data_IF_662639635989
#
_entry.id   IF_662639635989
#
_cell.length_a   1.000
_cell.length_b   1.000
_cell.length_c   1.000
_cell.angle_alpha   90.00
_cell.angle_beta   90.00
_cell.angle_gamma   90.00
#
_symmetry.space_group_name_H-M   'P 1'
#
loop_
_entity.id
_entity.type
_entity.pdbx_description
1 polymer ?
#
# COMPACT_ATOMS: atom_id res chain seq x y z
N UNK A 1 21.08 -6.35 -10.20
CA UNK A 1 20.31 -5.34 -9.51
C UNK A 1 19.10 -6.20 -9.47
N UNK A 2 18.19 -7.34 -10.14
CA UNK A 2 17.09 -8.10 -9.82
C UNK A 2 17.17 -8.42 -7.69
N UNK A 3 18.01 -8.78 -7.65
CA UNK A 3 18.18 -9.31 -6.30
C UNK A 3 17.85 -8.05 -5.32
N UNK A 4 17.75 -6.36 -5.54
CA UNK A 4 17.73 -5.66 -4.66
C UNK A 4 16.19 -4.98 -4.91
N UNK A 5 15.20 -6.08 -5.74
CA UNK A 5 14.00 -5.49 -6.02
C UNK A 5 13.01 -5.50 -4.59
N UNK A 6 13.71 -6.28 -3.53
CA UNK A 6 12.71 -6.78 -2.08
C UNK A 6 12.80 -5.06 -1.64
N UNK A 7 13.77 -3.96 -2.00
CA UNK A 7 13.81 -2.67 -1.26
C UNK A 7 12.59 -2.12 -1.84
N UNK A 8 11.92 -2.04 -3.18
CA UNK A 8 10.57 -1.78 -3.46
C UNK A 8 9.54 -1.81 -2.70
N UNK A 9 9.59 -3.56 -1.78
CA UNK A 9 8.33 -4.26 -1.07
C UNK A 9 8.64 -3.35 0.26
N UNK A 10 9.94 -3.09 0.69
CA UNK A 10 10.26 -2.77 2.32
C UNK A 10 9.31 -1.44 1.90
N UNK A 11 10.04 -0.60 1.22
CA UNK A 11 9.67 0.44 0.75
C UNK A 11 7.83 1.16 1.04
N UNK A 12 7.08 -0.10 -0.20
CA UNK A 12 5.74 -0.13 0.53
C UNK A 12 5.78 -0.47 1.60
N UNK A 13 6.01 -1.43 2.36
CA UNK A 13 6.18 -1.91 4.38
C UNK A 13 5.96 -0.10 5.04
N UNK A 14 6.98 0.42 4.46
CA UNK A 14 7.23 1.64 5.19
C UNK A 14 6.20 2.18 5.25
N UNK A 15 5.71 2.69 3.88
CA UNK A 15 4.87 3.80 3.53
C UNK A 15 3.02 3.21 4.08
N UNK A 16 2.79 1.87 4.08
CA UNK A 16 1.91 1.43 5.04
C UNK A 16 1.94 1.41 6.19
N UNK A 17 2.86 1.86 7.05
CA UNK A 17 3.24 2.00 7.99
C UNK A 17 3.11 3.17 8.62
N UNK A 18 3.70 3.77 7.70
CA UNK A 18 3.31 5.66 8.11
C UNK A 18 1.87 6.04 8.03
N UNK A 19 0.83 5.34 7.22
CA UNK A 19 -0.20 5.98 6.50
C UNK A 19 -0.93 5.53 7.57
N UNK A 20 -1.18 5.23 9.24
CA UNK A 20 -1.43 4.73 10.24
C UNK A 20 -1.72 6.48 10.67
N UNK A 21 -0.73 7.34 11.12
CA UNK A 21 -0.98 8.58 11.69
C UNK A 21 -2.02 9.21 10.65
N UNK A 22 -2.31 9.60 8.95
CA UNK A 22 -2.83 9.79 8.47
C UNK A 22 -4.29 9.61 8.60
N UNK A 23 -4.95 8.33 8.68
CA UNK A 23 -6.04 7.72 9.15
C UNK A 23 -6.34 8.15 10.65
N UNK A 24 -5.61 7.83 11.39
CA UNK A 24 -5.88 8.10 12.28
C UNK A 24 -6.30 9.57 12.85
N UNK A 25 -5.59 10.48 12.37
CA UNK A 25 -5.88 11.56 12.30
C UNK A 25 -7.35 12.30 11.51
N UNK A 26 -7.51 11.39 10.73
CA UNK A 26 -9.01 12.04 10.16
C UNK A 26 -10.06 11.23 10.37
N UNK A 27 -9.39 9.89 11.40
CA UNK A 27 -11.10 9.46 12.03
C UNK A 27 -11.55 10.29 13.03
N UNK A 28 -10.34 10.93 13.56
CA UNK A 28 -10.72 11.30 14.98
C UNK A 28 -12.04 12.32 14.46
N UNK A 29 -12.65 12.93 13.14
CA UNK A 29 -13.35 13.54 12.69
C UNK A 29 -14.61 12.97 12.34
N UNK A 30 -14.65 11.21 12.92
CA UNK A 30 -16.19 10.81 12.79
C UNK A 30 -16.83 10.41 11.58
N UNK A 31 -15.48 9.80 11.04
CA UNK A 31 -16.09 9.55 8.92
C UNK A 31 -16.40 8.03 8.87
N UNK A 32 -16.25 7.40 9.82
CA UNK A 32 -16.93 5.68 9.94
C UNK A 32 -16.96 5.21 9.07
N UNK A 33 -17.15 5.34 7.86
CA UNK A 33 -17.22 4.06 6.36
C UNK A 33 -16.70 5.32 5.52
N UNK A 34 -16.17 6.35 5.99
CA UNK A 34 -15.23 7.28 4.98
C UNK A 34 -14.04 6.56 4.55
N UNK A 35 -13.53 6.04 5.56
CA UNK A 35 -12.13 5.60 5.53
C UNK A 35 -11.35 4.25 4.28
N UNK A 36 -12.01 3.30 4.67
CA UNK A 36 -12.49 2.42 3.62
C UNK A 36 -12.34 2.59 1.81
N UNK A 37 -13.14 4.34 1.73
CA UNK A 37 -13.35 4.62 0.44
C UNK A 37 -12.12 5.70 -0.20
N UNK A 38 -11.44 6.64 0.77
CA UNK A 38 -10.23 7.45 0.51
C UNK A 38 -9.29 6.39 0.31
N UNK A 39 -9.09 5.07 1.04
CA UNK A 39 -7.92 4.36 0.91
C UNK A 39 -7.93 3.57 -0.64
N UNK A 40 -9.30 3.40 -0.99
CA UNK A 40 -9.33 3.20 -2.41
C UNK A 40 -8.69 4.06 -3.87
N UNK A 41 -9.23 5.18 -3.10
CA UNK A 41 -9.01 6.52 -3.87
C UNK A 41 -7.54 6.99 -3.77
N UNK A 42 -6.76 6.60 -2.82
CA UNK A 42 -5.80 7.23 -2.62
C UNK A 42 -4.77 6.16 -3.40
N UNK A 43 -5.38 4.65 -3.74
CA UNK A 43 -4.57 3.94 -4.58
C UNK A 43 -4.09 4.01 -5.85
N UNK A 44 -5.52 4.48 -6.13
CA UNK A 44 -6.28 5.12 -7.75
C UNK A 44 -5.40 6.22 -7.94
N UNK A 45 -4.99 7.12 -7.57
CA UNK A 45 -4.45 8.26 -7.89
C UNK A 45 -2.65 7.70 -7.71
N UNK A 46 -2.42 6.52 -6.48
CA UNK A 46 -1.07 6.06 -6.50
C UNK A 46 -0.77 5.46 -8.32
N UNK A 47 -1.68 4.85 -8.46
CA UNK A 47 -1.45 3.98 -9.93
C UNK A 47 -1.59 4.93 -11.38
N UNK A 48 -2.36 6.09 -11.11
CA UNK A 48 -2.05 7.52 -12.22
C UNK A 48 -0.44 8.06 -11.79
N UNK A 49 -0.55 8.43 -10.51
CA UNK A 49 0.27 8.52 -10.38
C UNK A 49 2.16 8.05 -10.63
N UNK A 50 1.93 7.12 -10.69
CA UNK A 50 2.94 5.82 -11.17
C UNK A 50 3.15 6.29 -12.48
N UNK A 51 1.98 5.79 -13.11
CA UNK A 51 1.97 5.73 -15.09
C UNK A 51 2.33 7.15 -15.30
N UNK A 52 2.11 8.19 -14.96
CA UNK A 52 2.71 9.49 -15.01
C UNK A 52 3.73 9.51 -15.55
N UNK A 53 4.40 9.41 -13.94
CA UNK A 53 5.81 9.82 -13.30
C UNK A 53 6.70 8.65 -14.65
N UNK A 54 6.62 7.41 -14.62
CA UNK A 54 7.30 6.16 -15.48
C UNK A 54 7.31 6.84 -16.87
N UNK A 55 6.49 7.51 -17.57
CA UNK A 55 6.32 8.24 -18.86
C UNK A 55 7.56 9.44 -18.72
N UNK A 56 8.15 10.06 -17.60
CA UNK A 56 8.93 11.16 -17.72
C UNK A 56 10.04 10.55 -17.45
N UNK A 57 10.27 9.45 -18.11
CA UNK A 57 11.94 8.84 -17.65
C UNK A 57 12.91 9.45 -18.60
N UNK A 58 13.02 10.86 -19.06
CA UNK A 58 13.70 11.20 -20.11
C UNK A 58 15.15 11.80 -18.99
N UNK A 59 14.87 12.14 -17.84
CA UNK A 59 16.12 12.39 -17.06
C UNK A 59 16.26 11.49 -15.82
N UNK A 60 16.17 10.01 -16.22
CA UNK A 60 17.00 8.87 -15.96
C UNK A 60 15.87 8.30 -14.72
N UNK A 61 16.17 6.80 -14.57
CA UNK A 61 15.13 5.71 -13.80
C UNK A 61 15.16 6.68 -12.24
N UNK A 62 15.91 7.52 -11.39
CA UNK A 62 16.22 8.27 -10.36
C UNK A 62 14.67 9.20 -9.80
N UNK A 63 14.66 9.76 -11.52
CA UNK A 63 13.87 10.83 -11.24
C UNK A 63 12.22 9.90 -10.72
N UNK A 64 12.23 9.27 -11.22
CA UNK A 64 10.80 8.22 -11.54
C UNK A 64 10.09 8.24 -9.76
N UNK A 65 10.77 7.73 -8.78
CA UNK A 65 9.97 7.75 -7.25
C UNK A 65 9.57 9.19 -6.70
N UNK A 66 10.56 10.05 -7.14
CA UNK A 66 10.67 11.52 -6.65
C UNK A 66 9.19 12.04 -7.30
N UNK A 67 9.08 11.63 -8.55
CA UNK A 67 7.73 12.75 -9.60
C UNK A 67 6.69 12.18 -9.47
N UNK A 68 6.50 10.69 -8.97
CA UNK A 68 5.61 9.58 -8.39
C UNK A 68 4.99 10.13 -7.11
N UNK A 69 6.14 10.81 -6.27
CA UNK A 69 5.46 11.62 -4.73
C UNK A 69 4.36 12.49 -5.13
N UNK A 70 5.54 13.47 -6.17
CA UNK A 70 4.82 14.83 -6.78
C UNK A 70 3.92 14.77 -7.22
N UNK A 71 3.53 13.75 -7.78
CA UNK A 71 2.33 14.09 -8.55
C UNK A 71 1.57 13.23 -8.02
N UNK A 72 1.53 12.67 -7.05
CA UNK A 72 0.35 11.85 -6.39
C UNK A 72 -0.02 12.90 -4.80
N UNK A 73 1.11 14.03 -4.32
CA UNK A 73 0.80 14.69 -3.41
C UNK A 73 -0.33 15.98 -4.30
N UNK A 74 -0.23 16.32 -5.47
CA UNK A 74 -0.68 17.29 -6.49
C UNK A 74 -2.26 17.20 -6.36
N UNK A 75 -2.19 15.34 -6.68
CA UNK A 75 -3.31 14.58 -7.29
C UNK A 75 -4.49 14.52 -6.12
N UNK A 76 -3.73 14.59 -4.67
CA UNK A 76 -4.31 14.44 -3.52
C UNK A 76 -4.92 15.48 -3.06
N UNK A 77 -4.48 16.63 -3.41
CA UNK A 77 -4.90 17.91 -3.05
C UNK A 77 -5.84 18.31 -3.78
N UNK A 78 -6.01 18.22 -4.77
CA UNK A 78 -7.05 18.20 -5.68
C UNK A 78 -8.10 17.19 -5.53
N UNK A 79 -7.75 15.93 -5.22
CA UNK A 79 -8.79 15.07 -5.10
C UNK A 79 -9.75 16.17 -3.38
N UNK A 80 -8.93 16.59 -2.62
CA UNK A 80 -8.81 16.78 -1.20
C UNK A 80 -9.97 18.29 -1.28
N UNK A 81 -9.28 18.84 -1.78
CA UNK A 81 -10.06 19.90 -2.57
C UNK A 81 -11.91 19.79 -3.14
N UNK A 82 -12.11 19.22 -3.86
CA UNK A 82 -13.37 18.52 -4.43
C UNK A 82 -13.85 17.82 -3.47
N UNK A 83 -12.93 17.13 -2.32
CA UNK A 83 -14.30 15.99 -1.54
C UNK A 83 -14.41 16.89 -0.07
N UNK A 84 -13.77 18.37 0.07
CA UNK A 84 -13.89 19.26 0.68
C UNK A 84 -15.46 19.89 0.46
N UNK A 85 -14.76 20.55 -0.35
CA UNK A 85 -15.81 21.73 -1.19
C UNK A 85 -16.82 21.87 -1.96
N UNK A 86 -16.58 20.63 -2.75
CA UNK A 86 -17.54 19.94 -3.57
C UNK A 86 -18.72 19.23 -3.26
N UNK A 87 -18.10 18.12 -2.64
CA UNK A 87 -19.00 17.21 -1.87
C UNK A 87 -19.62 17.79 -0.61
N UNK A 88 -19.11 18.92 0.37
CA UNK A 88 -19.28 19.39 1.49
C UNK A 88 -18.81 18.62 2.30
N UNK A 89 -17.84 17.65 2.34
CA UNK A 89 -17.73 17.21 3.45
C UNK A 89 -16.80 17.71 5.28
N UNK A 90 -16.67 19.07 4.42
CA UNK A 90 -16.42 20.20 5.88
C UNK A 90 -15.76 19.58 6.47
N UNK A 91 -14.44 18.94 6.56
CA UNK A 91 -13.41 18.61 7.20
C UNK A 91 -11.90 19.04 7.43
N UNK A 92 -12.06 20.07 8.26
CA UNK A 92 -10.50 20.95 8.14
C UNK A 92 -9.48 20.30 7.60
N UNK A 93 -9.20 19.03 7.49
CA UNK A 93 -7.81 18.51 7.53
C UNK A 93 -7.96 17.55 6.40
N UNK A 94 -9.22 17.85 5.19
CA UNK A 94 -9.27 17.22 4.29
C UNK A 94 -8.48 16.62 3.41
N UNK A 95 -7.84 17.75 2.62
CA UNK A 95 -6.77 18.22 1.80
C UNK A 95 -5.38 17.66 1.83
N UNK A 96 -5.38 17.93 3.16
CA UNK A 96 -3.50 17.83 3.48
C UNK A 96 -3.72 15.60 4.11
N UNK A 97 -4.77 15.21 4.53
CA UNK A 97 -5.11 13.78 4.89
C UNK A 97 -4.97 12.83 3.71
N UNK A 98 -6.14 13.57 2.44
CA UNK A 98 -5.92 12.51 1.12
C UNK A 98 -4.90 12.68 0.49
N UNK A 99 -3.89 14.10 -0.09
CA UNK A 99 -2.89 14.19 -0.22
C UNK A 99 -2.06 13.02 0.50
N UNK A 100 -1.79 13.08 1.97
CA UNK A 100 -0.99 12.25 2.27
C UNK A 100 -0.94 10.58 2.11
N UNK A 101 -2.10 10.63 1.81
CA UNK A 101 -2.52 8.83 1.80
C UNK A 101 -2.46 9.17 0.04
N UNK A 102 -2.62 9.54 -0.33
CA UNK A 102 -2.63 9.39 -1.87
C UNK A 102 -0.58 9.26 -2.28
N UNK A 103 0.20 10.31 -1.89
CA UNK A 103 1.81 9.55 -1.73
C UNK A 103 1.89 8.62 -0.98
N UNK A 104 1.59 7.80 0.39
CA UNK A 104 1.32 6.32 0.68
C UNK A 104 1.07 5.05 -0.78
N UNK A 105 0.11 5.82 -1.23
CA UNK A 105 -0.62 4.49 -2.24
C UNK A 105 -0.26 5.19 -3.18
N UNK A 106 0.76 5.77 -3.74
CA UNK A 106 2.13 5.69 -4.55
C UNK A 106 2.94 5.16 -4.58
N UNK A 107 3.89 5.32 -3.11
CA UNK A 107 4.90 4.72 -2.73
C UNK A 107 4.57 3.29 -2.84
N UNK A 108 3.44 3.06 -2.27
CA UNK A 108 3.15 1.42 -2.28
C UNK A 108 3.33 1.22 -3.65
N UNK A 109 2.30 1.12 -4.38
CA UNK A 109 2.13 0.70 -5.64
C UNK A 109 3.13 0.44 -6.55
N UNK A 110 4.21 1.88 -6.51
CA UNK A 110 5.01 1.91 -7.15
C UNK A 110 6.74 0.88 -6.32
N UNK A 111 6.70 1.06 -5.26
CA UNK A 111 7.57 0.25 -4.63
C UNK A 111 6.96 -1.49 -4.81
N UNK A 112 5.70 -2.13 -4.72
CA UNK A 112 5.50 -3.46 -5.19
C UNK A 112 5.77 -3.87 -6.80
N UNK A 113 5.31 -2.43 -7.35
CA UNK A 113 5.71 -2.65 -8.70
C UNK A 113 7.28 -3.05 -8.91
N UNK A 114 7.97 -2.23 -8.54
CA UNK A 114 9.60 -2.38 -8.15
C UNK A 114 9.88 -3.64 -7.88
N UNK A 115 9.05 -4.20 -6.97
CA UNK A 115 9.56 -5.28 -6.69
C UNK A 115 9.27 -6.80 -7.50
N UNK A 116 8.18 -6.15 -7.88
CA UNK A 116 7.55 -7.55 -9.15
C UNK A 116 8.05 -7.62 -10.17
N UNK A 117 8.98 -6.40 -10.64
CA UNK A 117 9.08 -6.88 -12.17
C UNK A 117 10.74 -6.18 -11.85
N UNK A 118 11.59 -5.64 -10.83
CA UNK A 118 12.72 -5.28 -10.73
C UNK A 118 13.32 -3.97 -11.20
N UNK A 119 12.33 -3.20 -11.77
CA UNK A 119 11.92 -2.14 -12.84
C UNK A 119 11.08 -1.38 -12.53
N UNK A 120 10.82 0.34 -12.45
CA UNK A 120 9.59 1.00 -12.34
C UNK A 120 9.68 1.76 -13.98
N UNK A 121 10.66 1.65 -14.71
CA UNK A 121 10.59 2.07 -15.97
C UNK A 121 9.15 1.26 -17.11
N UNK A 122 9.04 2.83 -18.00
CA UNK A 122 7.69 2.42 -17.89
C UNK A 122 7.99 1.37 -19.61
N UNK A 123 8.95 1.86 -20.17
CA UNK A 123 9.06 0.30 -21.59
C UNK A 123 8.94 -0.89 -20.92
N UNK A 124 9.28 -1.32 -19.60
CA UNK A 124 10.15 -2.94 -19.50
C UNK A 124 8.97 -2.99 -18.70
N UNK A 125 7.84 -2.16 -18.10
CA UNK A 125 6.48 -2.58 -17.64
C UNK A 125 5.62 -2.86 -18.67
N UNK A 126 5.73 -2.12 -20.10
CA UNK A 126 4.54 -2.99 -21.10
C UNK A 126 4.63 -3.62 -21.76
N UNK A 127 6.53 -4.15 -21.90
CA UNK A 127 6.38 -4.90 -22.48
C UNK A 127 6.67 -6.03 -22.49
N UNK A 128 6.31 -7.20 -21.90
CA UNK A 128 6.96 -8.64 -22.25
C UNK A 128 7.63 -9.13 -23.49
N UNK A 129 8.11 -10.47 -23.27
CA UNK A 129 8.88 -11.60 -24.05
C UNK A 129 7.75 -13.10 -24.65
N UNK A 130 7.68 -12.93 -25.84
CA UNK A 130 6.98 -14.48 -25.87
C UNK A 130 7.94 -15.03 -27.16
N UNK A 131 7.77 -16.45 -27.00
CA UNK A 131 8.52 -16.84 -27.82
C UNK A 131 7.75 -17.64 -28.97
N UNK A 132 7.78 -17.22 -30.16
CA UNK A 132 7.20 -17.96 -31.65
C UNK A 132 8.23 -18.84 -32.20
N UNK A 133 8.39 -19.85 -32.36
CA UNK A 133 9.03 -20.57 -33.15
C UNK A 133 10.90 -20.38 -32.82
N UNK A 134 10.97 -20.51 -31.07
CA UNK A 134 12.39 -19.93 -30.55
C UNK A 134 12.75 -18.31 -31.02
N UNK A 135 11.82 -18.15 -31.60
CA UNK A 135 12.64 -16.15 -31.83
C UNK A 135 11.31 -15.40 -30.33
N UNK A 136 12.30 -14.28 -29.86
CA UNK A 136 11.55 -13.48 -29.14
C UNK A 136 11.01 -12.33 -29.68
N UNK A 137 9.58 -12.55 -29.40
CA UNK A 137 8.64 -11.75 -29.92
C UNK A 137 8.09 -10.57 -28.84
N UNK A 138 8.13 -9.24 -29.33
CA UNK A 138 7.46 -8.40 -27.96
C UNK A 138 6.27 -8.58 -27.55
N UNK A 139 5.95 -8.94 -26.66
CA UNK A 139 4.27 -9.28 -26.36
C UNK A 139 3.76 -8.91 -24.99
N UNK A 140 2.82 -7.52 -25.61
CA UNK A 140 2.26 -6.43 -24.85
C UNK A 140 0.97 -7.25 -23.46
N UNK A 141 0.56 -8.33 -24.08
CA UNK A 141 -0.56 -9.18 -23.05
C UNK A 141 0.51 -9.61 -21.84
N UNK A 142 1.62 -10.27 -21.86
CA UNK A 142 2.81 -10.52 -21.54
C UNK A 142 3.37 -9.81 -20.36
N UNK A 143 3.22 -8.53 -20.34
CA UNK A 143 3.47 -7.59 -19.77
C UNK A 143 3.28 -7.63 -18.19
N UNK A 144 3.88 -6.46 -17.24
CA UNK A 144 3.40 -6.09 -15.82
C UNK A 144 1.78 -5.52 -16.05
N UNK A 145 1.71 -4.40 -16.98
CA UNK A 145 0.58 -3.56 -17.20
C UNK A 145 -0.43 -4.22 -17.95
N UNK A 146 0.09 -4.53 -19.01
CA UNK A 146 -1.12 -5.28 -20.45
C UNK A 146 -1.31 -6.28 -20.09
N UNK A 147 -1.07 -7.56 -18.95
CA UNK A 147 -1.15 -8.72 -18.20
C UNK A 147 -2.09 -8.40 -16.58
N UNK A 148 -2.33 -7.16 -17.00
CA UNK A 148 -3.11 -7.28 -15.62
C UNK A 148 -2.44 -7.32 -14.20
N UNK A 149 -1.41 -7.05 -13.51
CA UNK A 149 -0.36 -7.84 -12.22
C UNK A 149 -1.10 -6.55 -11.66
N UNK A 150 -0.81 -5.41 -12.23
CA UNK A 150 -1.12 -4.07 -11.79
C UNK A 150 -2.41 -4.07 -10.60
N UNK A 151 -3.22 -4.81 -11.45
CA UNK A 151 -4.83 -4.81 -10.44
C UNK A 151 -4.82 -5.70 -9.75
N UNK A 152 -3.53 -6.90 -8.97
CA UNK A 152 -3.40 -7.07 -8.31
C UNK A 152 -2.71 -6.43 -6.84
N UNK A 153 -1.32 -5.93 -7.43
CA UNK A 153 -0.79 -4.86 -6.54
C UNK A 153 -1.71 -4.14 -6.17
N UNK A 154 -2.40 -3.36 -6.85
CA UNK A 154 -3.16 -2.59 -6.49
C UNK A 154 -4.67 -2.75 -5.52
N UNK A 155 -4.89 -4.04 -5.70
CA UNK A 155 -6.05 -5.19 -4.50
C UNK A 155 -5.33 -5.06 -3.05
N UNK A 156 -3.88 -5.52 -3.42
CA UNK A 156 -3.27 -6.14 -1.90
C UNK A 156 -2.93 -4.54 -1.41
N UNK A 157 -2.33 -3.82 -1.84
CA UNK A 157 -2.29 -2.41 -1.57
C UNK A 157 -3.53 -1.63 -1.43
N UNK A 158 -4.59 -1.95 -1.58
CA UNK A 158 -6.19 -1.21 -0.73
C UNK A 158 -6.14 -2.22 0.70
N UNK A 159 -6.27 -3.32 0.55
CA UNK A 159 -6.75 -3.97 1.59
C UNK A 159 -5.50 -3.59 2.82
N UNK A 160 -4.55 -3.26 2.36
CA UNK A 160 -3.18 -3.14 3.33
C UNK A 160 -3.67 -1.84 4.14
N UNK A 161 -4.01 -0.90 3.31
CA UNK A 161 -3.68 0.37 3.85
C UNK A 161 -5.41 0.76 4.27
N UNK A 162 -6.30 -0.53 4.35
CA UNK A 162 -7.73 -0.18 5.45
C UNK A 162 -7.57 -1.26 6.47
N UNK A 163 -7.18 -2.64 6.60
CA UNK A 163 -7.21 -3.38 7.32
C UNK A 163 -6.59 -2.93 8.62
N UNK A 164 -6.06 -2.87 8.92
CA UNK A 164 -4.86 -2.32 9.97
C UNK A 164 -5.29 -1.33 11.04
N UNK A 165 -6.28 -0.34 10.30
CA UNK A 165 -6.90 0.46 11.12
C UNK A 165 -8.76 -0.20 10.95
N UNK A 166 -9.49 -0.94 10.33
CA UNK A 166 -10.53 -1.69 10.22
C UNK A 166 -10.57 -2.86 11.49
N UNK A 167 -9.21 -3.56 11.75
CA UNK A 167 -9.49 -4.66 12.58
C UNK A 167 -9.33 -3.95 13.97
N UNK A 168 -8.36 -3.06 13.66
CA UNK A 168 -7.99 -2.34 15.77
C UNK A 168 -8.50 -0.92 15.86
N UNK A 169 -9.46 -0.59 14.92
CA UNK A 169 -10.32 0.55 15.79
C UNK A 169 -11.68 -0.03 16.68
N UNK A 170 -11.72 0.30 17.85
CA UNK A 170 -11.86 0.28 19.23
C UNK A 170 -11.94 0.91 20.40
N UNK A 171 -12.57 1.41 20.89
CA UNK A 171 -12.32 1.78 22.26
C UNK A 171 -10.72 1.28 23.10
N UNK A 172 -10.56 -0.01 22.60
CA UNK A 172 -9.50 -0.73 22.81
C UNK A 172 -8.22 -0.92 22.16
N UNK A 173 -8.60 0.43 21.19
CA UNK A 173 -6.81 0.82 20.03
C UNK A 173 -5.69 1.16 21.06
N UNK A 174 -4.49 0.31 21.04
CA UNK A 174 -2.79 0.18 21.44
C UNK A 174 -2.64 0.86 19.53
N UNK A 175 -1.92 1.88 20.29
CA UNK A 175 -0.99 2.04 19.04
C UNK A 175 0.15 0.85 18.13
N UNK A 176 0.53 0.91 18.88
CA UNK A 176 1.33 -0.59 18.63
C UNK A 176 1.01 -1.83 18.02
N UNK A 177 -0.46 -2.07 18.06
CA UNK A 177 -0.56 -3.03 17.35
C UNK A 177 -1.66 -2.97 16.65
N UNK A 178 -2.08 -1.71 16.36
CA UNK A 178 -2.14 -1.05 15.35
C UNK A 178 -1.21 -0.86 13.80
N UNK A 179 0.15 -0.68 14.47
CA UNK A 179 1.38 -0.06 13.69
C UNK A 179 2.00 -1.99 13.44
N UNK A 180 1.86 -2.79 14.24
CA UNK A 180 2.70 -3.94 14.18
C UNK A 180 1.49 -5.00 12.99
N UNK A 181 -0.21 -4.75 13.20
CA UNK A 181 -0.74 -5.39 11.85
C UNK A 181 -0.56 -4.43 10.80
N UNK A 182 -0.40 -3.37 10.74
CA UNK A 182 0.01 -2.56 9.80
C UNK A 182 1.57 -2.54 8.71
N UNK A 183 2.58 -3.60 9.36
CA UNK A 183 3.44 -3.59 8.60
C UNK A 183 3.33 -5.19 8.67
N UNK A 184 2.63 -6.02 9.00
CA UNK A 184 2.28 -7.65 8.65
C UNK A 184 1.45 -7.67 7.49
N UNK A 185 0.32 -6.59 7.39
CA UNK A 185 -0.52 -6.59 6.15
C UNK A 185 0.50 -5.94 4.84
N UNK A 186 1.87 -5.04 5.20
CA UNK A 186 2.72 -4.72 4.47
C UNK A 186 3.53 -5.84 4.01
N UNK A 187 3.83 -6.97 4.84
CA UNK A 187 4.76 -7.93 4.83
C UNK A 187 3.74 -9.20 3.81
N UNK A 188 2.97 -9.22 4.47
CA UNK A 188 1.77 -10.08 3.46
C UNK A 188 1.94 -10.01 2.11
N UNK A 189 1.29 -8.47 1.61
CA UNK A 189 1.25 -7.91 0.48
C UNK A 189 3.01 -8.60 -0.38
N UNK A 190 3.73 -7.76 0.28
CA UNK A 190 5.21 -8.16 -0.11
C UNK A 190 5.29 -9.94 -0.48
N UNK A 191 4.96 -10.85 0.11
CA UNK A 191 5.20 -12.30 0.28
C UNK A 191 4.18 -12.66 -1.37
N UNK A 192 2.82 -12.39 -0.95
CA UNK A 192 1.92 -12.52 -2.53
C UNK A 192 2.91 -11.71 -3.48
N UNK A 193 3.16 -10.80 -3.35
CA UNK A 193 3.87 -10.75 -5.23
C UNK A 193 5.40 -10.77 -5.03
N UNK A 194 5.96 -11.30 -4.43
CA UNK A 194 7.13 -12.42 -4.57
C UNK A 194 7.08 -13.31 -5.51
N UNK A 195 5.58 -14.03 -4.73
CA UNK A 195 5.28 -15.60 -6.01
C UNK A 195 4.87 -14.89 -7.13
N UNK A 196 4.28 -13.67 -7.41
CA UNK A 196 4.43 -13.28 -8.80
C UNK A 196 5.11 -12.97 -9.70
N UNK A 197 6.38 -12.89 -8.67
CA UNK A 197 7.18 -11.93 -9.47
C UNK A 197 8.03 -12.76 -10.44
N UNK A 198 7.89 -14.60 -9.93
CA UNK A 198 8.19 -15.43 -10.57
C UNK A 198 8.03 -15.42 -12.46
N UNK A 199 7.12 -14.26 -12.85
CA UNK A 199 6.73 -14.52 -14.06
C UNK A 199 7.35 -13.17 -14.69
N UNK A 200 8.15 -12.54 -13.89
CA UNK A 200 8.98 -11.18 -14.03
C UNK A 200 10.86 -11.09 -14.17
N UNK A 201 11.01 -12.11 -13.21
CA UNK A 201 12.21 -11.91 -12.31
C UNK A 201 12.62 -13.56 -12.90
N UNK A 202 13.93 -13.79 -12.17
CA UNK A 202 15.41 -14.94 -12.14
C UNK A 202 14.34 -15.40 -10.72
N UNK A 203 14.70 -17.07 -10.82
CA UNK A 203 13.91 -17.47 -9.45
C UNK A 203 14.88 -17.31 -8.58
N UNK A 204 16.21 -16.83 -8.42
CA UNK A 204 17.20 -16.58 -7.60
C UNK A 204 16.90 -15.05 -7.09
N UNK A 205 16.49 -14.29 -7.24
CA UNK A 205 16.02 -13.09 -7.11
C UNK A 205 14.54 -13.21 -6.39
N UNK A 206 13.93 -13.88 -6.93
CA UNK A 206 12.61 -14.56 -6.13
C UNK A 206 12.49 -14.92 -4.93
N UNK A 207 13.94 -15.67 -4.60
CA UNK A 207 13.51 -16.38 -3.74
C UNK A 207 14.46 -15.71 -2.33
N UNK A 208 15.06 -14.35 -2.75
CA UNK A 208 15.32 -13.35 -1.82
C UNK A 208 14.27 -12.74 -0.99
N UNK A 209 13.24 -12.17 -2.46
CA UNK A 209 11.99 -11.38 -2.03
C UNK A 209 10.96 -12.48 -1.09
N UNK A 210 11.20 -13.30 -1.48
CA UNK A 210 10.15 -14.68 -0.28
C UNK A 210 10.91 -14.60 0.95
N UNK A 211 12.21 -14.72 1.00
CA UNK A 211 12.52 -15.42 1.90
C UNK A 211 12.26 -14.06 3.19
N UNK A 212 12.68 -12.00 2.66
CA UNK A 212 12.40 -11.55 3.27
C UNK A 212 11.55 -11.24 3.85
N UNK A 213 10.29 -11.26 2.84
CA UNK A 213 8.62 -10.99 3.28
C UNK A 213 8.25 -12.16 4.06
N UNK A 214 8.14 -13.45 4.03
CA UNK A 214 8.27 -14.58 4.82
C UNK A 214 8.51 -14.39 6.25
N UNK A 215 9.96 -13.92 6.58
CA UNK A 215 10.71 -13.73 7.22
C UNK A 215 9.31 -12.03 8.40
N UNK A 216 9.73 -11.31 7.24
CA UNK A 216 8.86 -10.10 7.93
C UNK A 216 7.69 -10.51 8.71
N UNK A 217 6.97 -11.02 7.66
CA UNK A 217 5.56 -11.61 7.67
C UNK A 217 5.48 -12.53 9.36
N UNK A 218 6.07 -13.68 9.65
CA UNK A 218 5.81 -14.12 10.53
C UNK A 218 6.11 -13.85 11.67
N UNK A 219 6.88 -12.28 11.68
CA UNK A 219 7.86 -12.21 12.70
C UNK A 219 6.80 -10.72 13.26
N UNK A 220 6.07 -10.13 12.41
CA UNK A 220 5.14 -9.07 12.53
C UNK A 220 4.05 -9.43 13.09
N UNK A 221 3.54 -11.22 12.66
CA UNK A 221 2.13 -11.55 13.23
C UNK A 221 2.20 -12.14 14.19
N UNK A 222 3.42 -12.78 14.77
CA UNK A 222 3.64 -12.87 16.26
C UNK A 222 3.86 -12.03 17.18
N UNK A 223 4.29 -10.61 16.95
CA UNK A 223 4.54 -9.74 17.55
C UNK A 223 2.70 -8.98 17.77
N UNK A 224 2.14 -9.02 16.62
CA UNK A 224 0.53 -8.80 16.55
C UNK A 224 -0.27 -9.59 17.79
N UNK A 225 -0.02 -10.73 17.36
CA UNK A 225 -0.74 -11.44 18.26
C UNK A 225 -0.89 -11.39 19.97
N UNK A 226 0.73 -11.18 20.26
CA UNK A 226 1.08 -10.97 21.53
C UNK A 226 0.55 -9.75 22.19
N UNK A 227 0.97 -8.91 21.18
CA UNK A 227 -0.15 -7.16 21.86
C UNK A 227 -1.43 -7.80 21.40
N UNK A 228 -2.39 -7.90 20.89
CA UNK A 228 -3.49 -8.81 20.44
C UNK A 228 -4.33 -9.03 22.14
N UNK A 229 -3.44 -10.45 22.57
CA UNK A 229 -3.51 -11.09 24.11
C UNK A 229 -3.10 -10.15 25.04
N UNK A 230 -2.49 -9.29 24.92
CA UNK A 230 -1.96 -8.40 25.98
C UNK A 230 -3.54 -7.36 26.12
N UNK A 231 -3.87 -6.60 24.86
CA UNK A 231 -5.37 -5.59 25.15
C UNK A 231 -6.51 -6.28 25.49
N UNK A 232 -6.65 -8.00 25.42
CA UNK A 232 -7.54 -8.64 25.57
C UNK A 232 -7.89 -9.00 27.06
N UNK A 233 -6.27 -9.29 27.42
CA UNK A 233 -6.21 -9.36 29.27
C UNK A 233 -6.79 -8.38 29.87
N UNK A 234 -6.23 -6.69 29.42
CA UNK A 234 -6.88 -5.95 29.72
C UNK A 234 -7.93 -5.69 30.16
N UNK A 235 -9.13 -6.08 29.36
CA UNK A 235 -10.49 -5.76 29.19
C UNK A 235 -11.20 -6.65 30.20
N UNK A 236 -10.40 -8.37 30.11
CA UNK A 236 -11.05 -8.46 31.50
C UNK A 236 -11.29 -8.32 32.65
N UNK A 237 -10.23 -7.70 33.03
CA UNK A 237 -10.22 -6.61 34.50
C UNK A 237 -10.88 -5.63 34.35
N UNK A 238 -11.25 -4.51 33.19
CA UNK A 238 -12.80 -3.58 33.10
C UNK A 238 -13.93 -4.18 33.17
N UNK A 239 -14.59 -3.13 34.11
CA UNK A 239 -16.21 -3.97 34.75
C UNK A 239 -16.54 -3.48 33.02
N UNK A 240 -17.86 -4.07 32.83
CA UNK A 240 -18.46 -4.48 31.17
C UNK A 240 -19.12 -2.66 31.22
N UNK A 241 -19.35 -1.83 30.38
CA UNK A 241 -19.54 -0.85 30.13
C UNK A 241 -20.70 -0.23 30.71
N UNK A 242 -21.34 0.33 32.04
CA UNK A 242 -22.61 0.69 32.18
C UNK A 242 -23.14 1.14 31.58
N UNK A 243 -23.97 0.40 30.99
CA UNK A 243 -25.63 0.31 30.38
C UNK A 243 -26.29 1.82 30.77
N UNK A 244 -26.13 2.72 30.25
CA UNK A 244 -27.05 4.28 30.47
C UNK A 244 -28.14 3.42 31.39
N UNK A 245 -28.41 4.07 32.44
CA UNK A 245 -29.93 4.12 33.27
C UNK A 245 -30.44 4.46 32.74
N UNK A 246 -31.73 4.56 32.19
CA UNK A 246 -33.14 4.75 31.39
C UNK A 246 -33.44 6.11 31.95
N UNK A 247 -33.27 7.35 31.73
CA UNK A 247 -33.93 8.54 32.96
C UNK A 247 -35.24 8.43 31.89
#
# INVERSE_FOLDING_TARGET
VQYFSFFGGIAAVFALWWRRYTIKHRCSYGLGTGVPSAGKIALGSGVIAMILATKISTYGPLVIPVLCVVIAAILGAIIGYVANNIVNMNIPVMVVSIAELCIVGAVTVLGLTAMATGTFVFSDLIAGTATFFGIPVTNYAASYLGGGAIAVVFMLGAIAVQHAFNACLGPNESQDRTLMLAAECGFISMFCVSIMSVAFLSLSAVLVSFLVSLIGWVYTYKKYFVLSKRDAFMWLDAKPIREKEEA
#
